data_IF_170028004339
#
_entry.id   IF_170028004339
#
_cell.length_a   1.000
_cell.length_b   1.000
_cell.length_c   1.000
_cell.angle_alpha   90.00
_cell.angle_beta   90.00
_cell.angle_gamma   90.00
#
_symmetry.space_group_name_H-M   'P 1'
#
loop_
_entity.id
_entity.type
_entity.pdbx_description
1 polymer ?
#
# COMPACT_ATOMS: atom_id res chain seq x y z
N UNK A 1 88.57 2.97 26.06
CA UNK A 1 86.95 3.92 26.28
C UNK A 1 86.70 3.30 24.80
N UNK A 2 85.44 2.69 24.35
CA UNK A 2 85.06 2.01 23.67
C UNK A 2 83.64 2.48 23.77
N UNK A 3 82.64 3.56 22.44
CA UNK A 3 82.59 2.73 21.29
C UNK A 3 81.75 3.94 20.34
N UNK A 4 81.65 3.23 19.43
CA UNK A 4 80.62 4.39 18.19
C UNK A 4 79.20 4.19 17.71
N UNK A 5 78.99 5.02 17.25
CA UNK A 5 77.59 4.85 16.07
C UNK A 5 75.79 5.37 16.17
N UNK A 6 76.02 6.27 15.58
CA UNK A 6 74.50 6.04 14.49
C UNK A 6 73.24 6.78 15.17
N UNK A 7 73.03 7.44 13.95
CA UNK A 7 71.37 8.14 13.88
C UNK A 7 70.48 7.48 14.10
N UNK A 8 68.88 7.58 13.58
CA UNK A 8 68.13 8.47 13.82
C UNK A 8 66.86 8.49 14.03
N UNK A 9 65.62 8.93 14.81
CA UNK A 9 64.50 9.21 13.96
C UNK A 9 63.71 10.00 15.32
N UNK A 10 62.13 10.36 14.34
CA UNK A 10 61.18 10.97 15.01
C UNK A 10 60.68 12.09 14.64
N UNK A 11 59.57 12.42 13.88
CA UNK A 11 58.05 12.33 14.14
C UNK A 11 57.04 12.14 12.83
N UNK A 12 57.06 11.30 13.01
CA UNK A 12 55.19 10.62 13.02
C UNK A 12 54.25 11.99 12.78
N UNK A 13 54.13 11.73 11.56
CA UNK A 13 52.40 12.41 11.02
C UNK A 13 51.43 11.17 10.14
N UNK A 14 50.89 10.11 10.80
CA UNK A 14 49.93 9.51 9.86
C UNK A 14 48.62 10.24 10.24
N UNK A 15 47.60 10.87 10.05
CA UNK A 15 46.78 11.17 9.66
C UNK A 15 45.53 9.63 9.89
N UNK A 16 45.10 9.15 10.75
CA UNK A 16 44.22 8.30 10.88
C UNK A 16 42.68 9.44 10.78
N UNK A 17 42.43 8.83 8.84
CA UNK A 17 41.32 8.64 7.98
C UNK A 17 40.26 7.97 8.52
N UNK A 18 39.66 7.85 9.72
CA UNK A 18 38.51 7.26 9.98
C UNK A 18 37.42 7.06 8.94
N UNK A 19 38.28 6.29 7.86
CA UNK A 19 37.04 5.68 6.47
C UNK A 19 35.91 5.45 7.67
N UNK A 20 34.81 5.69 7.27
CA UNK A 20 33.42 4.79 7.71
C UNK A 20 33.64 3.33 7.46
N UNK A 21 33.09 2.37 8.15
CA UNK A 21 33.07 0.98 7.52
C UNK A 21 32.19 0.90 6.26
N UNK A 22 32.52 0.74 5.15
CA UNK A 22 31.72 0.56 4.00
C UNK A 22 30.51 -0.72 4.62
N UNK A 23 29.25 -0.40 4.46
CA UNK A 23 28.19 -1.50 5.10
C UNK A 23 28.15 -2.43 3.99
N UNK A 24 28.71 -3.61 4.68
CA UNK A 24 29.14 -5.34 4.13
C UNK A 24 27.83 -5.38 3.31
N UNK A 25 28.51 -5.26 2.06
CA UNK A 25 27.48 -5.05 0.91
C UNK A 25 27.36 -6.86 0.21
N UNK A 26 28.15 -7.53 0.90
CA UNK A 26 28.11 -9.05 0.89
C UNK A 26 26.73 -9.33 1.30
N UNK A 27 26.17 -8.84 2.89
CA UNK A 27 25.48 -9.32 3.00
C UNK A 27 24.07 -8.54 3.31
N UNK A 28 24.19 -7.98 2.59
CA UNK A 28 22.25 -6.75 1.71
C UNK A 28 22.46 -7.97 0.28
N UNK A 29 23.51 -7.98 -0.08
CA UNK A 29 23.40 -8.77 -1.32
C UNK A 29 23.02 -10.73 -0.98
N UNK A 30 23.16 -11.00 0.00
CA UNK A 30 22.57 -12.16 0.34
C UNK A 30 21.31 -12.38 1.17
N UNK A 31 20.78 -11.30 1.77
CA UNK A 31 19.55 -10.76 2.05
C UNK A 31 18.72 -10.39 0.61
N UNK A 32 19.24 -9.67 -0.15
CA UNK A 32 18.19 -9.54 -1.36
C UNK A 32 17.87 -11.09 -2.16
N UNK A 33 19.36 -12.01 -2.45
CA UNK A 33 18.52 -13.16 -3.03
C UNK A 33 17.91 -13.74 -2.18
N UNK A 34 18.41 -13.67 -0.92
CA UNK A 34 17.17 -14.94 -0.45
C UNK A 34 16.12 -14.49 -0.10
N UNK A 35 15.16 -13.16 -0.46
CA UNK A 35 14.35 -12.64 -0.85
C UNK A 35 13.45 -12.95 -2.42
N UNK A 36 14.81 -12.92 -3.22
CA UNK A 36 14.08 -12.93 -5.02
C UNK A 36 13.79 -14.70 -4.83
N UNK A 37 14.79 -15.36 -4.08
CA UNK A 37 14.39 -16.97 -4.20
C UNK A 37 12.91 -17.79 -3.39
N UNK A 38 12.84 -17.05 -2.50
CA UNK A 38 12.25 -17.42 -1.72
C UNK A 38 10.58 -17.02 -1.97
N UNK A 39 9.37 -18.24 -2.25
CA UNK A 39 8.47 -18.03 -2.87
C UNK A 39 7.36 -16.86 -2.31
N UNK A 40 7.07 -16.42 -3.17
CA UNK A 40 6.51 -14.84 -1.82
C UNK A 40 5.07 -15.65 -1.55
N UNK A 41 4.83 -15.78 -0.34
CA UNK A 41 3.71 -15.97 0.53
C UNK A 41 2.37 -15.45 0.22
N UNK A 42 1.60 -16.48 -0.30
CA UNK A 42 0.13 -16.15 -0.55
C UNK A 42 -0.74 -16.40 0.53
N UNK A 43 -0.58 -16.07 1.60
CA UNK A 43 -1.86 -16.41 2.84
C UNK A 43 -3.26 -15.67 2.30
N UNK A 44 -4.02 -16.72 1.87
CA UNK A 44 -5.75 -16.06 1.57
C UNK A 44 -6.49 -16.35 2.53
N UNK A 45 -7.23 -15.52 3.60
CA UNK A 45 -7.92 -15.75 4.42
C UNK A 45 -9.34 -15.66 4.04
N UNK A 46 -10.51 -16.33 4.94
CA UNK A 46 -11.67 -16.11 3.90
C UNK A 46 -12.38 -14.34 3.42
N UNK A 47 -11.80 -13.56 4.06
CA UNK A 47 -11.62 -12.44 3.29
C UNK A 47 -11.21 -11.90 1.81
N UNK A 48 -9.60 -11.75 1.91
CA UNK A 48 -9.00 -12.25 0.98
C UNK A 48 -9.27 -13.17 -0.22
N UNK A 49 -10.02 -14.40 -0.05
CA UNK A 49 -10.50 -15.49 -0.87
C UNK A 49 -12.34 -14.47 -1.29
N UNK A 50 -12.77 -13.70 -0.42
CA UNK A 50 -13.83 -13.28 -0.87
C UNK A 50 -13.74 -12.03 -2.14
N UNK A 51 -12.75 -11.54 -1.76
CA UNK A 51 -12.59 -9.94 -2.75
C UNK A 51 -11.65 -10.87 -3.51
N UNK A 52 -11.17 -11.14 -3.95
CA UNK A 52 -10.32 -11.52 -4.94
C UNK A 52 -10.98 -12.66 -5.75
N UNK A 53 -11.57 -13.43 -5.14
CA UNK A 53 -12.57 -14.55 -6.29
C UNK A 53 -13.97 -13.77 -6.95
N UNK A 54 -14.04 -12.73 -6.75
CA UNK A 54 -15.37 -12.04 -7.42
C UNK A 54 -15.60 -12.33 -8.82
N UNK A 55 -16.35 -12.81 -9.51
CA UNK A 55 -16.54 -12.89 -10.45
C UNK A 55 -17.10 -11.52 -11.03
N UNK A 56 -16.38 -11.40 -12.65
CA UNK A 56 -16.85 -9.98 -13.22
C UNK A 56 -17.83 -9.72 -14.07
N UNK A 57 -19.27 -10.27 -13.65
CA UNK A 57 -20.51 -10.05 -13.67
C UNK A 57 -20.95 -9.92 -12.32
N UNK A 58 -20.54 -10.10 -11.16
CA UNK A 58 -20.82 -9.65 -9.73
C UNK A 58 -20.62 -8.52 -9.06
N UNK A 59 -19.19 -7.80 -10.17
CA UNK A 59 -19.00 -6.71 -9.95
C UNK A 59 -19.38 -5.55 -10.64
N UNK A 60 -20.22 -5.49 -11.34
CA UNK A 60 -20.47 -4.28 -12.36
C UNK A 60 -21.78 -3.32 -11.16
N UNK A 61 -22.53 -3.87 -10.25
CA UNK A 61 -23.16 -3.16 -9.30
C UNK A 61 -22.28 -2.68 -8.40
N UNK A 62 -21.14 -2.69 -8.19
CA UNK A 62 -20.32 -2.08 -7.83
C UNK A 62 -19.60 -0.95 -8.42
N UNK A 63 -19.09 -1.52 -9.33
CA UNK A 63 -18.47 -0.09 -10.31
C UNK A 63 -19.62 0.96 -10.42
N UNK A 64 -20.93 0.28 -10.27
CA UNK A 64 -21.56 1.48 -11.23
C UNK A 64 -22.05 2.73 -10.00
N UNK A 65 -22.16 2.12 -8.61
CA UNK A 65 -21.93 2.78 -7.28
C UNK A 65 -20.92 3.26 -7.11
N UNK A 66 -19.70 3.20 -7.22
CA UNK A 66 -18.61 4.30 -7.42
C UNK A 66 -18.39 5.34 -8.98
N UNK A 67 -18.98 4.89 -9.66
CA UNK A 67 -19.35 6.06 -10.20
C UNK A 67 -20.06 6.81 -9.78
N UNK A 68 -21.40 7.07 -9.60
CA UNK A 68 -21.79 7.71 -8.11
C UNK A 68 -21.51 8.43 -7.36
N UNK A 69 -20.10 7.97 -6.71
CA UNK A 69 -18.98 8.27 -5.81
C UNK A 69 -18.37 9.15 -6.52
N UNK A 70 -18.47 9.61 -8.37
CA UNK A 70 -17.14 10.22 -8.73
C UNK A 70 -15.89 9.20 -9.28
N UNK A 71 -15.91 8.63 -8.69
CA UNK A 71 -14.58 7.11 -9.45
C UNK A 71 -14.80 6.96 -11.37
N UNK A 72 -13.55 7.51 -11.91
CA UNK A 72 -13.80 7.44 -13.51
C UNK A 72 -13.51 5.71 -13.72
N UNK A 73 -14.67 5.14 -13.85
CA UNK A 73 -14.46 3.38 -14.08
C UNK A 73 -14.73 3.12 -15.95
N UNK A 74 -14.08 2.77 -16.89
CA UNK A 74 -14.49 2.40 -18.28
C UNK A 74 -15.38 1.40 -17.57
N UNK A 75 -16.57 1.31 -19.05
CA UNK A 75 -17.79 0.45 -19.18
C UNK A 75 -17.59 -1.39 -19.58
N UNK A 76 -16.19 -1.88 -19.17
CA UNK A 76 -15.96 -2.59 -19.66
C UNK A 76 -15.64 -3.63 -18.35
N UNK A 77 -15.81 -5.03 -18.73
CA UNK A 77 -16.06 -5.98 -17.73
C UNK A 77 -14.62 -6.25 -17.05
N UNK A 78 -13.58 -6.03 -17.31
CA UNK A 78 -12.79 -6.50 -16.79
C UNK A 78 -12.00 -4.90 -15.76
N UNK A 79 -12.25 -3.80 -16.15
CA UNK A 79 -12.09 -2.52 -15.88
C UNK A 79 -12.92 -2.58 -14.27
N UNK A 80 -14.36 -2.56 -14.27
CA UNK A 80 -15.61 -2.65 -13.77
C UNK A 80 -14.84 -4.08 -12.45
N UNK A 81 -14.50 -5.16 -13.03
CA UNK A 81 -13.71 -5.74 -11.95
C UNK A 81 -12.87 -5.32 -10.84
N UNK A 82 -11.84 -5.21 -11.50
CA UNK A 82 -10.45 -4.80 -11.52
C UNK A 82 -10.83 -3.11 -10.08
N UNK A 83 -11.89 -2.20 -10.66
CA UNK A 83 -12.03 -0.99 -9.65
C UNK A 83 -12.47 -1.67 -8.37
N UNK A 84 -13.67 -2.72 -8.65
CA UNK A 84 -14.26 -3.57 -7.25
C UNK A 84 -13.90 -4.12 -6.28
N UNK A 85 -12.54 -4.81 -6.85
CA UNK A 85 -11.40 -6.01 -6.25
C UNK A 85 -10.60 -4.74 -5.67
N UNK A 86 -10.33 -3.61 -6.40
CA UNK A 86 -9.25 -2.65 -6.01
C UNK A 86 -9.73 -1.95 -4.61
N UNK A 87 -11.08 -1.48 -4.81
CA UNK A 87 -11.44 -0.64 -3.71
C UNK A 87 -11.71 -1.48 -2.56
N UNK A 88 -12.35 -2.54 -2.69
CA UNK A 88 -12.59 -3.55 -1.25
C UNK A 88 -11.22 -4.01 -0.81
N UNK A 89 -9.93 -4.42 -1.61
CA UNK A 89 -8.41 -4.46 -0.59
C UNK A 89 -8.24 -3.59 -0.09
N UNK A 90 -9.02 -2.27 -0.92
CA UNK A 90 -7.84 -1.35 -0.24
C UNK A 90 -8.43 -0.99 1.14
N UNK A 91 -10.05 -0.94 1.51
CA UNK A 91 -10.65 -0.95 2.45
C UNK A 91 -9.83 -2.34 3.48
N UNK A 92 -9.75 -3.38 3.18
CA UNK A 92 -9.35 -4.54 3.95
C UNK A 92 -8.29 -4.17 4.37
N UNK A 93 -7.16 -3.92 3.10
CA UNK A 93 -5.30 -3.54 3.74
C UNK A 93 -5.45 -2.57 4.78
N UNK A 94 -6.71 -1.78 5.05
CA UNK A 94 -6.44 -0.74 6.04
C UNK A 94 -7.02 -0.84 7.36
N UNK A 95 -7.86 -1.79 7.33
CA UNK A 95 -8.90 -1.94 8.31
C UNK A 95 -9.39 -3.79 8.41
N UNK A 96 -8.11 -4.92 8.37
CA UNK A 96 -9.07 -5.98 8.06
C UNK A 96 -10.45 -6.48 8.95
N UNK A 97 -10.69 -6.11 10.28
CA UNK A 97 -11.56 -6.41 11.06
C UNK A 97 -13.16 -5.88 10.50
N UNK A 98 -13.01 -4.34 9.87
CA UNK A 98 -14.26 -3.39 9.71
C UNK A 98 -14.33 -3.35 8.43
N UNK A 99 -13.59 -3.61 8.21
CA UNK A 99 -13.45 -3.26 6.04
C UNK A 99 -14.82 -3.37 5.38
N UNK A 100 -15.39 -4.29 5.82
CA UNK A 100 -17.03 -4.25 5.10
C UNK A 100 -18.21 -3.40 5.77
N UNK A 101 -17.81 -3.19 6.94
CA UNK A 101 -18.37 -1.89 7.81
C UNK A 101 -18.31 -0.41 6.81
N UNK A 102 -16.75 -0.62 6.70
CA UNK A 102 -16.31 0.97 6.06
C UNK A 102 -16.41 0.73 4.64
N UNK A 103 -16.26 0.04 4.08
CA UNK A 103 -17.01 0.17 2.81
C UNK A 103 -18.31 0.48 2.66
N UNK A 104 -19.27 -0.37 3.33
CA UNK A 104 -20.61 -0.03 3.29
C UNK A 104 -20.95 1.34 3.74
N UNK A 105 -20.40 1.92 4.45
CA UNK A 105 -20.49 3.17 5.03
C UNK A 105 -20.30 4.30 4.22
N UNK A 106 -18.99 4.19 3.20
CA UNK A 106 -18.70 5.02 2.21
C UNK A 106 -19.40 4.91 0.65
N UNK A 107 -20.32 3.62 0.76
CA UNK A 107 -21.09 3.49 -0.47
C UNK A 107 -22.59 4.26 0.10
N UNK A 108 -22.67 4.15 1.40
CA UNK A 108 -24.13 4.90 1.49
C UNK A 108 -23.73 6.26 1.91
N UNK A 109 -22.70 6.90 2.29
CA UNK A 109 -22.43 8.44 2.12
C UNK A 109 -22.58 9.23 0.97
N UNK A 110 -22.19 8.38 -0.01
CA UNK A 110 -22.39 8.68 -1.48
C UNK A 110 -24.05 9.04 -2.22
N UNK A 111 -24.39 8.06 -1.64
CA UNK A 111 -26.11 7.78 -1.60
C UNK A 111 -27.02 9.06 -1.56
N UNK A 112 -26.44 9.98 -0.12
CA UNK A 112 -26.72 10.61 0.50
C UNK A 112 -26.25 12.03 -0.26
N UNK A 113 -25.66 12.23 -0.68
CA UNK A 113 -24.86 13.70 -1.50
C UNK A 113 -26.00 13.59 -2.54
N UNK A 114 -26.74 12.72 -3.29
CA UNK A 114 -27.89 12.74 -4.60
C UNK A 114 -28.61 13.06 -4.58
N UNK A 115 -29.55 12.96 -3.00
CA UNK A 115 -30.53 13.16 -2.73
C UNK A 115 -30.86 14.58 -3.34
N UNK A 116 -31.75 14.76 -4.16
CA UNK A 116 -32.42 16.51 -4.39
C UNK A 116 -33.05 16.86 -3.13
N UNK A 117 -32.71 17.73 -2.67
CA UNK A 117 -33.65 18.61 -1.57
C UNK A 117 -35.00 18.91 -2.21
N UNK A 118 -36.29 17.87 -1.82
CA UNK A 118 -37.46 18.33 -2.75
C UNK A 118 -37.93 19.84 -2.29
N UNK A 119 -37.82 20.96 -3.27
CA UNK A 119 -38.42 21.95 -3.16
C UNK A 119 -40.25 21.81 -2.40
N UNK A 120 -40.80 22.50 -1.59
CA UNK A 120 -41.75 22.49 -1.12
C UNK A 120 -43.02 21.22 -0.54
N UNK A 121 -42.88 21.40 0.41
CA UNK A 121 -44.13 20.83 0.80
C UNK A 121 -44.53 21.57 1.97
N UNK A 122 -44.73 22.66 1.79
CA UNK A 122 -45.30 23.96 2.40
C UNK A 122 -46.89 23.79 2.19
N UNK A 123 -47.62 22.80 3.26
CA UNK A 123 -48.97 22.84 3.28
C UNK A 123 -49.64 23.89 3.53
N UNK A 124 -50.47 24.99 2.47
CA UNK A 124 -51.01 25.92 3.55
C UNK A 124 -51.93 25.35 4.01
N UNK A 125 -52.75 25.40 5.49
CA UNK A 125 -53.78 24.80 6.31
C UNK A 125 -54.98 24.78 5.05
N UNK A 126 -55.92 23.99 5.63
CA UNK A 126 -57.50 24.48 5.80
C UNK A 126 -58.08 22.77 6.46
#
# INVERSE_FOLDING_TARGET
MSNRALHPSAKTGEDRQTALPCPDQSAAVQELRELIISPTPLPLDDDLRYILGRANFSCMCIAQGLRLLGYQIPEKSEDEQAAAIHWMLSHYLRDPVNWRRNASDEFQCGANLEAPIRPGSHQPGV
#
